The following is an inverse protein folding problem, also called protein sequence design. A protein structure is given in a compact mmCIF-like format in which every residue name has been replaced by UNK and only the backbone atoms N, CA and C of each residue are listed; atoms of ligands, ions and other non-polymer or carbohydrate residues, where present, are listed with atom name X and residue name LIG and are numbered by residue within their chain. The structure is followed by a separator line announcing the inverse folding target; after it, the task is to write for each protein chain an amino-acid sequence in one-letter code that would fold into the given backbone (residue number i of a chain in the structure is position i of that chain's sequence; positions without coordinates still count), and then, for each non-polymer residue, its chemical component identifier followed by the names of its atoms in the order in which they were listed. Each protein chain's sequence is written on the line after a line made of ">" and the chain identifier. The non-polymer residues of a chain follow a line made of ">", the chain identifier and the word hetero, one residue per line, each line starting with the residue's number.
data_IF_859503098057
#
_entry.id   IF_859503098057
#
_cell.length_a   1.000
_cell.length_b   1.000
_cell.length_c   1.000
_cell.angle_alpha   90.00
_cell.angle_beta   90.00
_cell.angle_gamma   90.00
#
_symmetry.space_group_name_H-M   'P 1'
#
loop_
_entity.id
_entity.type
_entity.pdbx_description
1 polymer ?
#
# COMPACT_ATOMS: atom_id res chain seq x y z
N UNK A 1 -4.77 33.26 7.64
CA UNK A 1 -5.19 31.73 7.21
C UNK A 1 -3.91 31.16 8.49
N UNK A 2 -2.83 31.63 8.05
CA UNK A 2 -1.39 31.37 8.23
C UNK A 2 -1.45 31.39 10.07
N UNK A 3 -1.75 31.84 10.10
CA UNK A 3 -1.85 32.18 12.00
C UNK A 3 -2.95 31.14 12.78
N UNK A 4 -3.87 31.17 12.16
CA UNK A 4 -5.03 30.08 12.14
C UNK A 4 -4.59 28.60 11.78
N UNK A 5 -3.58 28.12 11.16
CA UNK A 5 -3.24 26.88 11.07
C UNK A 5 -2.57 26.54 12.24
N UNK A 6 -1.46 27.43 12.23
CA UNK A 6 -0.40 27.50 13.31
C UNK A 6 -1.18 27.19 15.35
N UNK A 7 -2.60 27.58 14.94
CA UNK A 7 -3.34 27.25 15.99
C UNK A 7 -3.62 25.86 16.49
N UNK A 8 -4.05 24.95 15.46
CA UNK A 8 -4.63 23.56 15.68
C UNK A 8 -5.84 23.59 15.43
N UNK A 9 -6.44 24.86 15.35
CA UNK A 9 -8.00 24.34 15.55
C UNK A 9 -8.62 24.30 14.45
N UNK A 10 -8.78 22.89 14.47
CA UNK A 10 -9.47 21.96 13.08
C UNK A 10 -11.25 22.98 12.69
N UNK A 11 -11.67 23.16 13.47
CA UNK A 11 -13.04 23.51 13.46
C UNK A 11 -13.51 24.72 12.76
N UNK A 12 -12.03 25.45 13.69
CA UNK A 12 -12.43 26.88 13.13
C UNK A 12 -11.41 27.31 11.80
N UNK A 13 -10.67 26.47 11.69
CA UNK A 13 -9.73 26.35 9.97
C UNK A 13 -11.30 26.08 9.34
N UNK A 14 -11.66 24.65 9.14
CA UNK A 14 -12.80 24.63 8.64
C UNK A 14 -13.83 25.82 8.44
N UNK A 15 -14.69 26.18 9.30
CA UNK A 15 -15.54 27.30 9.73
C UNK A 15 -15.03 28.63 8.52
N UNK A 16 -13.47 28.87 8.76
CA UNK A 16 -12.95 30.10 8.37
C UNK A 16 -13.42 29.62 6.59
N UNK A 17 -12.54 28.78 6.23
CA UNK A 17 -12.42 28.30 4.93
C UNK A 17 -13.91 28.67 4.09
N UNK A 18 -14.70 27.84 4.66
CA UNK A 18 -16.19 27.69 4.18
C UNK A 18 -16.65 29.63 4.16
N UNK A 19 -16.32 30.22 5.66
CA UNK A 19 -16.82 31.43 5.66
C UNK A 19 -16.59 32.55 4.25
N UNK A 20 -14.80 32.38 4.53
CA UNK A 20 -13.90 32.95 3.06
C UNK A 20 -14.57 32.68 2.19
N UNK A 21 -14.80 31.71 1.16
CA UNK A 21 -15.09 30.97 0.01
C UNK A 21 -14.23 31.76 -1.30
N UNK A 22 -12.41 31.55 -0.68
CA UNK A 22 -11.79 31.29 -1.60
C UNK A 22 -10.82 30.24 -2.11
N UNK A 23 -10.67 30.19 -3.39
CA UNK A 23 -9.78 29.12 -3.49
C UNK A 23 -8.78 28.81 -2.83
N UNK A 24 -7.66 30.05 -2.80
CA UNK A 24 -6.64 29.37 -2.10
C UNK A 24 -6.59 29.17 -0.91
N UNK A 25 -8.16 29.87 0.44
CA UNK A 25 -7.95 29.16 1.33
C UNK A 25 -8.38 27.79 1.71
N UNK A 26 -9.63 27.24 0.57
CA UNK A 26 -9.86 25.78 0.83
C UNK A 26 -8.42 24.92 0.12
N UNK A 27 -7.62 25.24 -0.66
CA UNK A 27 -6.39 24.85 -0.62
C UNK A 27 -5.39 24.37 0.42
N UNK A 28 -5.32 25.58 0.94
CA UNK A 28 -4.77 25.76 2.56
C UNK A 28 -5.22 25.26 3.37
N UNK A 29 -6.93 25.15 3.97
CA UNK A 29 -7.54 24.23 4.69
C UNK A 29 -7.00 22.81 4.62
N UNK A 30 -7.55 22.37 3.10
CA UNK A 30 -7.21 21.10 2.49
C UNK A 30 -5.92 20.26 3.08
N UNK A 31 -4.92 20.97 2.64
CA UNK A 31 -3.46 20.73 2.88
C UNK A 31 -3.51 20.49 4.31
N UNK A 32 -3.60 21.69 5.21
CA UNK A 32 -3.55 20.78 6.77
C UNK A 32 -4.29 20.09 7.11
N UNK A 33 -5.65 19.85 6.79
CA UNK A 33 -6.48 18.65 7.04
C UNK A 33 -5.51 16.97 6.75
N UNK A 34 -5.18 17.32 5.51
CA UNK A 34 -4.09 16.42 5.09
C UNK A 34 -2.91 15.99 5.88
N UNK A 35 -2.25 16.88 6.79
CA UNK A 35 -1.37 16.37 8.07
C UNK A 35 -1.97 15.93 9.31
N UNK A 36 -3.27 15.72 9.26
CA UNK A 36 -4.06 15.12 10.55
C UNK A 36 -4.21 13.37 10.10
N UNK A 37 -5.16 12.82 11.42
CA UNK A 37 -5.04 11.28 11.13
C UNK A 37 -6.45 10.64 10.24
N UNK A 38 -6.60 11.60 9.01
CA UNK A 38 -7.36 11.35 8.01
C UNK A 38 -7.85 9.81 7.36
N UNK A 39 -6.93 8.85 7.64
CA UNK A 39 -7.30 8.03 7.62
C UNK A 39 -8.09 7.02 9.01
N UNK A 40 -7.88 7.48 9.90
CA UNK A 40 -9.34 6.98 10.55
C UNK A 40 -10.66 7.42 10.69
N UNK A 41 -10.71 8.75 9.82
CA UNK A 41 -11.94 10.05 9.82
C UNK A 41 -12.04 10.35 8.33
N UNK A 42 -13.33 9.42 8.24
CA UNK A 42 -14.02 9.42 7.07
C UNK A 42 -14.87 10.83 7.05
N UNK A 43 -15.09 11.49 8.21
CA UNK A 43 -15.63 13.05 7.98
C UNK A 43 -14.22 13.77 7.42
N UNK A 44 -13.05 13.88 7.73
CA UNK A 44 -11.63 14.79 7.33
C UNK A 44 -11.55 14.32 6.21
N UNK A 45 -11.35 12.73 5.49
CA UNK A 45 -11.51 12.84 4.11
C UNK A 45 -12.20 13.15 3.25
N UNK A 46 -13.61 13.74 3.19
CA UNK A 46 -14.88 14.02 3.02
C UNK A 46 -14.48 15.47 2.54
N UNK A 47 -14.15 16.08 3.57
CA UNK A 47 -13.88 17.69 4.03
C UNK A 47 -12.59 18.16 3.17
N UNK A 48 -11.41 17.46 2.71
CA UNK A 48 -10.37 17.18 1.90
C UNK A 48 -10.78 17.32 0.71
N UNK A 49 -11.46 16.10 0.75
CA UNK A 49 -12.11 16.40 -0.75
C UNK A 49 -13.11 17.04 -1.45
N UNK A 50 -13.60 17.71 -0.54
CA UNK A 50 -14.58 18.75 -0.81
C UNK A 50 -14.21 20.17 -0.90
N UNK A 51 -12.89 20.21 -0.17
CA UNK A 51 -12.26 21.59 -0.23
C UNK A 51 -11.29 21.80 -1.48
N UNK A 52 -11.24 20.30 -2.11
CA UNK A 52 -10.27 20.59 -3.41
C UNK A 52 -10.94 20.68 -4.68
N UNK A 53 -12.50 20.14 -4.22
CA UNK A 53 -13.03 20.28 -5.18
C UNK A 53 -13.70 21.76 -5.26
N UNK A 54 -14.06 22.28 -4.24
CA UNK A 54 -14.83 24.05 -4.17
C UNK A 54 -13.37 24.98 -5.00
N UNK A 55 -12.04 24.22 -4.65
CA UNK A 55 -10.99 24.85 -5.31
C UNK A 55 -10.65 24.53 -6.49
N UNK A 56 -11.51 23.86 -7.72
CA UNK A 56 -11.00 23.28 -8.39
C UNK A 56 -9.68 22.46 -8.90
N UNK A 57 -8.71 22.12 -7.61
CA UNK A 57 -7.85 21.76 -6.80
C UNK A 57 -7.66 20.26 -7.44
N UNK A 58 -7.80 20.00 -9.05
CA UNK A 58 -7.89 18.35 -9.65
C UNK A 58 -6.61 17.65 -9.25
N UNK A 59 -5.14 18.53 -9.42
CA UNK A 59 -4.22 17.66 -9.27
C UNK A 59 -3.99 17.83 -7.51
N UNK A 60 -4.33 18.45 -6.53
CA UNK A 60 -4.12 17.87 -5.30
C UNK A 60 -5.15 16.92 -4.41
N UNK A 61 -6.08 16.83 -5.29
CA UNK A 61 -6.63 15.90 -5.15
C UNK A 61 -6.76 14.72 -6.22
N UNK A 62 -6.28 14.53 -7.04
CA UNK A 62 -5.23 13.27 -7.18
C UNK A 62 -4.73 12.45 -6.71
N UNK A 63 -3.40 13.32 -6.06
CA UNK A 63 -2.54 13.14 -5.19
C UNK A 63 -2.95 12.14 -3.69
N UNK A 64 -4.21 13.45 -3.15
CA UNK A 64 -4.91 13.10 -1.95
C UNK A 64 -5.07 11.66 -2.09
N UNK A 65 -5.51 10.73 -3.20
CA UNK A 65 -6.73 9.67 -3.65
C UNK A 65 -5.29 8.37 -4.10
N UNK A 66 -4.06 9.31 -4.65
CA UNK A 66 -2.77 8.20 -4.66
C UNK A 66 -1.85 7.75 -3.10
N UNK A 67 -2.61 8.82 -1.82
CA UNK A 67 -2.04 8.70 -0.87
C UNK A 67 -3.06 7.50 -0.45
N UNK A 68 -4.53 7.72 -0.44
CA UNK A 68 -5.75 6.99 0.00
C UNK A 68 -5.07 5.28 -0.62
N UNK A 69 -4.64 5.28 -1.76
CA UNK A 69 -4.33 4.03 -2.44
C UNK A 69 -3.27 3.34 -1.92
N UNK A 70 -2.03 4.45 -1.54
CA UNK A 70 -0.83 4.10 -0.66
C UNK A 70 -1.41 2.96 0.78
N UNK A 71 -2.17 3.99 1.37
CA UNK A 71 -2.90 3.42 2.72
C UNK A 71 -3.85 2.01 2.91
N UNK A 72 -4.22 2.13 1.65
CA UNK A 72 -4.96 0.60 1.35
C UNK A 72 -4.13 -0.48 1.11
N UNK A 73 -3.02 0.00 0.17
CA UNK A 73 -1.94 -1.08 0.16
C UNK A 73 -0.92 -1.33 1.19
N UNK A 74 -0.24 -0.61 1.92
CA UNK A 74 0.27 -0.65 2.97
C UNK A 74 -0.33 -1.16 4.58
N UNK A 75 -1.27 -0.47 4.96
CA UNK A 75 -1.98 -0.85 6.05
C UNK A 75 -3.02 -1.43 6.11
N UNK A 76 -3.91 -1.69 5.07
CA UNK A 76 -4.91 -2.49 4.63
C UNK A 76 -4.48 -3.92 3.65
N UNK A 77 -3.60 -4.06 2.86
CA UNK A 77 -3.96 -4.78 1.72
C UNK A 77 -4.65 -5.00 0.53
N UNK A 78 -5.62 -3.95 0.57
CA UNK A 78 -6.89 -4.52 -0.39
C UNK A 78 -6.71 -3.53 -1.32
N UNK A 79 -6.20 -4.09 -2.47
CA UNK A 79 -5.83 -4.08 -3.45
C UNK A 79 -7.02 -3.41 -4.46
N UNK A 80 -7.89 -3.67 -3.99
CA UNK A 80 -9.06 -3.71 -5.10
C UNK A 80 -9.68 -1.99 -4.71
N UNK A 81 -9.99 -1.40 -3.33
CA UNK A 81 -10.08 0.14 -2.80
C UNK A 81 -9.09 0.30 -3.11
N UNK A 82 -7.69 0.28 -3.16
CA UNK A 82 -6.15 0.80 -4.04
C UNK A 82 -6.79 1.07 -5.19
N UNK A 83 -7.41 -0.08 -6.19
CA UNK A 83 -7.41 0.48 -7.50
C UNK A 83 -8.81 1.53 -7.53
N UNK A 84 -9.78 1.00 -6.87
CA UNK A 84 -11.39 2.11 -7.06
C UNK A 84 -10.27 3.45 -6.23
N UNK A 85 -9.64 3.73 -5.60
CA UNK A 85 -8.88 5.29 -4.78
C UNK A 85 -8.09 5.75 -6.34
N UNK A 86 -7.37 4.67 -7.06
CA UNK A 86 -6.67 5.81 -7.75
C UNK A 86 -7.38 5.59 -9.11
N UNK A 87 -8.96 4.69 -9.88
CA UNK A 87 -9.18 5.42 -10.57
C UNK A 87 -9.94 6.78 -10.17
N UNK A 88 -10.30 7.01 -8.96
CA UNK A 88 -10.65 8.27 -8.87
C UNK A 88 -9.48 9.61 -8.71
N UNK A 89 -8.13 9.23 -8.62
CA UNK A 89 -6.97 9.99 -9.02
C UNK A 89 -7.19 10.26 -10.65
N UNK A 90 -7.56 8.92 -11.42
CA UNK A 90 -7.09 9.34 -12.83
C UNK A 90 -8.86 10.41 -13.08
N UNK A 91 -9.52 10.21 -12.69
CA UNK A 91 -10.59 11.45 -12.94
C UNK A 91 -9.98 12.41 -12.30
N UNK A 92 -10.11 12.87 -11.14
CA UNK A 92 -9.45 13.89 -11.13
C UNK A 92 -8.58 14.96 -12.05
N UNK A 93 -6.99 13.43 -12.63
CA UNK A 93 -6.21 14.25 -13.55
C UNK A 93 -7.08 14.38 -14.94
N UNK A 94 -8.24 13.81 -15.26
CA UNK A 94 -8.73 14.20 -16.76
C UNK A 94 -9.86 15.47 -16.66
N UNK A 95 -9.95 15.71 -15.42
CA UNK A 95 -10.79 16.79 -15.00
C UNK A 95 -9.56 18.07 -15.36
N UNK A 96 -8.61 17.72 -14.60
CA UNK A 96 -7.63 18.83 -14.50
C UNK A 96 -7.12 19.55 -16.07
N UNK A 97 -6.83 18.31 -16.79
CA UNK A 97 -6.42 18.65 -18.04
C UNK A 97 -7.38 18.94 -18.94
N UNK A 98 -8.64 19.12 -18.91
CA UNK A 98 -9.43 19.84 -19.33
C UNK A 98 -9.73 21.04 -19.68
N UNK A 99 -9.01 21.77 -18.30
CA UNK A 99 -9.25 23.20 -17.61
C UNK A 99 -7.80 24.01 -18.67
N UNK A 100 -7.28 22.98 -20.17
CA UNK A 100 -5.95 23.57 -20.36
C UNK A 100 -5.02 24.15 -19.78
N UNK A 101 -4.37 23.18 -18.88
CA UNK A 101 -3.06 23.75 -17.77
C UNK A 101 -2.56 23.69 -18.43
N UNK A 102 -1.17 24.31 -17.77
CA UNK A 102 0.18 25.37 -17.94
C UNK A 102 1.11 24.25 -18.03
N UNK A 103 0.88 22.77 -17.53
CA UNK A 103 1.58 21.43 -17.01
C UNK A 103 1.28 20.65 -17.48
N UNK A 104 0.67 20.73 -18.65
CA UNK A 104 -0.32 19.07 -19.46
C UNK A 104 0.36 18.35 -19.89
N UNK A 105 1.91 18.81 -20.16
CA UNK A 105 2.52 17.44 -20.51
C UNK A 105 2.77 16.53 -19.20
N UNK A 106 3.63 17.20 -17.84
CA UNK A 106 3.45 16.63 -16.14
C UNK A 106 2.15 15.53 -16.67
N UNK A 107 0.59 16.41 -16.68
CA UNK A 107 -0.36 15.78 -16.36
C UNK A 107 -0.48 14.25 -17.61
N UNK A 108 -0.40 14.36 -18.28
CA UNK A 108 -0.48 13.40 -19.26
C UNK A 108 0.51 12.03 -19.14
N UNK A 109 1.40 12.63 -18.75
CA UNK A 109 2.56 11.37 -17.69
C UNK A 109 2.28 10.58 -16.60
N UNK A 110 1.38 12.19 -16.03
CA UNK A 110 0.95 11.21 -14.88
C UNK A 110 -0.34 10.44 -15.22
N UNK A 111 -0.82 10.72 -15.88
CA UNK A 111 -1.94 10.09 -16.26
C UNK A 111 -1.48 8.55 -16.71
N UNK A 112 -0.55 8.42 -17.66
CA UNK A 112 -0.27 7.49 -18.07
C UNK A 112 0.51 6.38 -17.12
N UNK A 113 1.02 6.90 -16.23
CA UNK A 113 1.97 6.15 -14.71
C UNK A 113 0.64 5.48 -14.23
N UNK A 114 -0.76 6.61 -13.72
CA UNK A 114 -2.28 5.80 -13.30
C UNK A 114 -2.32 4.41 -13.94
N UNK A 115 -2.25 4.69 -14.76
CA UNK A 115 -2.84 4.01 -16.13
C UNK A 115 -1.94 2.80 -15.62
N UNK A 116 -0.93 2.86 -15.60
CA UNK A 116 -0.06 1.19 -15.86
C UNK A 116 -0.28 0.61 -14.13
N UNK A 117 -0.42 1.91 -13.01
CA UNK A 117 -0.13 0.90 -11.77
C UNK A 117 -1.82 0.53 -11.76
N UNK A 118 -2.56 0.92 -12.48
CA UNK A 118 -4.14 0.16 -11.84
C UNK A 118 -3.94 -1.13 -12.96
N UNK A 119 -3.10 -0.80 -13.97
CA UNK A 119 -3.19 -2.29 -14.92
C UNK A 119 -2.27 -3.05 -13.87
N UNK A 120 -1.14 -2.92 -13.51
CA UNK A 120 -0.31 -3.82 -12.78
C UNK A 120 -1.46 -4.17 -11.23
N UNK A 121 -2.11 -3.63 -10.28
CA UNK A 121 -2.81 -3.65 -9.33
C UNK A 121 -3.77 -4.77 -9.47
N UNK A 122 -4.88 -4.84 -10.92
CA UNK A 122 -5.83 -5.13 -11.32
C UNK A 122 -5.00 -6.65 -12.19
N UNK A 123 -4.10 -6.78 -12.84
CA UNK A 123 -3.62 -8.41 -12.97
C UNK A 123 -3.23 -8.78 -11.57
N UNK A 124 -2.84 -8.25 -10.59
CA UNK A 124 -2.34 -8.82 -9.52
C UNK A 124 -3.85 -9.45 -8.82
N UNK A 125 -4.33 -9.00 -8.36
CA UNK A 125 -6.02 -8.87 -8.15
C UNK A 125 -6.32 -10.37 -9.03
N UNK A 126 -6.13 -10.14 -10.21
CA UNK A 126 -6.60 -11.21 -11.24
C UNK A 126 -5.59 -12.54 -10.68
N UNK A 127 -4.70 -13.01 -10.51
CA UNK A 127 -3.89 -13.67 -10.23
C UNK A 127 -4.33 -13.74 -8.76
N UNK A 128 -4.74 -13.68 -8.07
CA UNK A 128 -5.21 -13.89 -6.58
C UNK A 128 -6.32 -14.94 -6.51
N UNK A 129 -6.90 -14.57 -7.78
CA UNK A 129 -8.42 -14.96 -8.22
C UNK A 129 -8.73 -16.15 -9.15
N UNK A 130 -6.78 -16.73 -9.78
CA UNK A 130 -6.60 -17.52 -10.38
C UNK A 130 -6.26 -18.91 -9.46
N UNK A 131 -5.45 -18.49 -8.24
CA UNK A 131 -5.07 -19.41 -7.52
C UNK A 131 -6.32 -20.44 -6.81
N UNK A 132 -7.08 -19.90 -6.41
CA UNK A 132 -8.29 -20.37 -6.07
C UNK A 132 -8.57 -21.26 -6.83
N UNK A 133 -8.44 -21.21 -8.62
CA UNK A 133 -8.79 -22.50 -9.26
C UNK A 133 -7.32 -22.63 -9.86
N UNK A 134 -6.46 -22.54 -10.32
CA UNK A 134 -5.06 -23.18 -10.59
C UNK A 134 -4.21 -22.28 -10.16
N UNK A 135 -3.64 -22.94 -8.88
CA UNK A 135 -2.50 -22.36 -7.86
C UNK A 135 -1.19 -22.57 -8.74
N UNK A 136 -0.76 -23.57 -9.48
CA UNK A 136 -0.15 -23.69 -10.44
C UNK A 136 0.44 -22.73 -11.43
N UNK A 137 -0.65 -22.02 -12.25
CA UNK A 137 -0.58 -21.14 -13.01
C UNK A 137 -0.14 -19.90 -12.17
N UNK A 138 -1.08 -19.44 -11.63
CA UNK A 138 -1.17 -18.24 -10.69
C UNK A 138 -0.01 -17.90 -9.89
N UNK A 139 1.04 -19.13 -9.26
CA UNK A 139 2.55 -19.35 -9.03
C UNK A 139 3.24 -18.64 -10.02
N UNK A 140 3.09 -19.50 -11.70
CA UNK A 140 3.88 -19.15 -12.36
C UNK A 140 3.83 -17.62 -13.29
N UNK A 141 2.52 -17.31 -13.22
CA UNK A 141 2.32 -15.61 -13.14
C UNK A 141 2.77 -14.69 -12.11
N UNK A 142 2.65 -15.42 -10.64
CA UNK A 142 3.36 -14.56 -9.58
C UNK A 142 5.02 -14.09 -9.87
N UNK A 143 5.63 -15.60 -10.14
CA UNK A 143 7.00 -15.27 -10.55
C UNK A 143 7.07 -14.36 -11.36
N UNK A 144 6.99 -14.59 -12.55
CA UNK A 144 6.92 -13.32 -13.58
C UNK A 144 6.65 -12.26 -13.10
N UNK A 145 5.40 -11.83 -12.54
CA UNK A 145 5.30 -10.50 -12.18
C UNK A 145 5.95 -9.81 -10.87
N UNK A 146 7.20 -10.89 -10.32
CA UNK A 146 8.09 -10.43 -9.47
C UNK A 146 9.48 -10.39 -10.00
N UNK A 147 9.44 -10.51 -11.07
CA UNK A 147 10.74 -10.30 -11.74
C UNK A 147 10.39 -9.00 -12.54
N UNK A 148 9.35 -8.69 -13.38
CA UNK A 148 9.56 -7.23 -13.60
C UNK A 148 9.11 -5.94 -12.43
N UNK A 149 10.19 -5.34 -12.70
CA UNK A 149 10.77 -4.19 -12.24
C UNK A 149 10.37 -3.01 -12.01
N UNK A 150 9.47 -2.71 -12.94
CA UNK A 150 8.04 -2.13 -13.00
C UNK A 150 6.76 -2.03 -12.28
N UNK A 151 6.40 -3.35 -12.49
CA UNK A 151 5.32 -4.16 -11.69
C UNK A 151 5.85 -3.86 -9.85
N UNK A 152 6.98 -4.03 -9.66
CA UNK A 152 7.68 -4.18 -8.05
C UNK A 152 7.56 -2.57 -7.77
N UNK A 153 7.70 -1.86 -8.92
CA UNK A 153 6.88 -0.27 -7.96
C UNK A 153 6.03 -0.27 -7.93
N UNK A 154 4.59 -0.90 -7.97
CA UNK A 154 3.48 0.11 -8.05
C UNK A 154 2.47 -1.45 -7.09
N UNK A 155 3.79 -2.76 -7.06
CA UNK A 155 2.60 -3.79 -6.11
C UNK A 155 4.27 -3.89 -4.57
N UNK A 156 3.34 -4.29 -3.41
CA UNK A 156 4.88 -4.55 -2.50
C UNK A 156 5.36 -6.09 -3.06
N UNK A 157 6.63 -5.95 -3.27
CA UNK A 157 7.38 -7.22 -3.16
C UNK A 157 6.84 -8.50 -2.21
N UNK A 158 6.93 -8.02 -1.25
CA UNK A 158 6.36 -9.13 -0.06
C UNK A 158 5.15 -9.62 -0.09
N UNK A 159 4.49 -8.76 -0.67
CA UNK A 159 2.92 -9.56 -0.70
C UNK A 159 2.92 -10.83 -1.75
N UNK A 160 3.65 -10.31 -2.97
CA UNK A 160 3.86 -11.82 -3.90
C UNK A 160 4.42 -12.80 -3.48
N UNK A 161 5.28 -12.38 -2.76
CA UNK A 161 6.59 -13.57 -2.19
C UNK A 161 5.51 -13.96 -1.48
N UNK A 162 4.87 -13.38 -0.32
CA UNK A 162 3.94 -14.37 0.62
C UNK A 162 3.24 -15.60 0.16
N UNK A 163 2.49 -15.17 -0.92
CA UNK A 163 1.82 -15.71 -1.54
C UNK A 163 2.74 -17.45 -2.52
N UNK A 164 3.94 -16.76 -2.79
CA UNK A 164 4.95 -17.50 -3.08
C UNK A 164 5.10 -18.74 -2.35
N UNK A 165 5.50 -18.21 -1.25
CA UNK A 165 6.19 -19.04 0.21
C UNK A 165 5.13 -19.83 1.05
N UNK A 166 4.36 -19.54 0.85
CA UNK A 166 2.76 -19.97 2.03
C UNK A 166 2.50 -21.14 0.74
N UNK A 167 2.19 -20.79 -0.52
CA UNK A 167 2.40 -21.94 -1.43
C UNK A 167 2.85 -23.20 -1.58
N UNK A 168 4.62 -23.01 -1.54
CA UNK A 168 5.71 -23.53 -1.30
C UNK A 168 5.55 -24.33 0.17
N UNK A 169 5.27 -24.01 1.01
CA UNK A 169 5.15 -25.04 2.04
C UNK A 169 3.93 -25.38 2.38
N UNK A 170 2.79 -25.03 1.73
CA UNK A 170 1.78 -25.74 1.60
C UNK A 170 2.30 -27.27 0.64
N UNK A 171 2.75 -27.65 -0.36
CA UNK A 171 3.52 -28.40 -0.87
C UNK A 171 4.32 -28.66 -0.54
N UNK A 172 4.66 -28.66 0.54
CA UNK A 172 5.69 -29.48 1.45
C UNK A 172 6.97 -29.19 0.97
N UNK A 173 7.53 -27.92 0.22
CA UNK A 173 8.19 -28.18 -0.61
C UNK A 173 9.55 -26.93 -0.23
N UNK A 174 9.48 -26.85 1.13
CA UNK A 174 10.58 -26.19 2.05
C UNK A 174 11.69 -25.97 1.78
N UNK A 175 12.12 -26.25 0.60
CA UNK A 175 13.66 -25.79 0.55
C UNK A 175 12.97 -24.38 -0.44
N UNK A 176 12.44 -24.79 -1.10
CA UNK A 176 11.85 -23.49 -2.36
C UNK A 176 11.68 -22.29 -1.68
N UNK A 177 10.58 -22.64 -0.40
CA UNK A 177 9.70 -21.88 0.42
C UNK A 177 11.30 -20.84 1.10
N UNK A 178 12.02 -21.49 1.77
CA UNK A 178 13.12 -20.98 1.82
C UNK A 178 13.81 -19.94 1.34
N UNK A 179 14.39 -20.71 -0.28
CA UNK A 179 14.67 -20.07 -1.56
C UNK A 179 13.79 -18.77 -1.39
N UNK A 180 12.54 -19.01 -1.42
CA UNK A 180 12.19 -17.74 -1.56
C UNK A 180 12.35 -16.41 -0.62
N UNK A 181 12.33 -16.60 0.58
CA UNK A 181 12.29 -15.61 1.63
C UNK A 181 14.09 -15.25 1.45
N UNK A 182 14.82 -15.83 1.29
CA UNK A 182 16.28 -15.56 1.15
C UNK A 182 16.06 -14.17 0.00
N UNK A 183 15.77 -15.06 -1.44
CA UNK A 183 15.46 -14.37 -2.38
C UNK A 183 14.84 -12.56 -1.70
N UNK A 184 13.51 -12.49 -1.39
CA UNK A 184 13.02 -11.59 -1.05
C UNK A 184 13.91 -10.68 -0.33
N UNK A 185 14.76 -11.22 0.80
CA UNK A 185 15.51 -10.58 1.88
C UNK A 185 17.01 -9.99 0.83
N UNK A 186 16.93 -10.63 -0.48
CA UNK A 186 18.32 -10.18 -1.03
C UNK A 186 18.15 -9.07 -2.01
N UNK A 187 16.41 -9.16 -2.46
CA UNK A 187 15.83 -7.47 -3.03
C UNK A 187 15.63 -6.64 -2.34
N UNK A 188 15.14 -7.02 -1.16
CA UNK A 188 14.91 -6.04 0.20
C UNK A 188 15.60 -6.00 0.91
N UNK A 189 16.59 -5.86 1.52
CA UNK A 189 17.25 -6.19 2.57
C UNK A 189 17.06 -5.79 4.40
N UNK A 190 16.35 -4.38 4.34
CA UNK A 190 15.39 -3.88 5.46
C UNK A 190 14.00 -4.81 5.18
N UNK A 191 13.55 -5.37 4.50
CA UNK A 191 11.98 -6.09 4.83
C UNK A 191 11.88 -6.60 5.98
N UNK A 192 10.71 -6.33 6.29
CA UNK A 192 10.25 -6.69 7.57
C UNK A 192 9.12 -7.67 7.87
N UNK A 193 10.10 -9.59 7.80
CA UNK A 193 9.31 -10.34 7.04
C UNK A 193 7.65 -10.99 7.93
N UNK A 194 7.72 -10.52 8.83
CA UNK A 194 6.51 -11.28 9.53
C UNK A 194 5.60 -10.25 9.50
N UNK A 195 5.73 -8.87 8.74
CA UNK A 195 4.46 -8.66 8.25
C UNK A 195 4.01 -8.90 7.24
N UNK A 196 5.06 -9.57 6.43
CA UNK A 196 4.68 -10.66 4.78
C UNK A 196 3.95 -11.85 5.11
N UNK A 197 4.80 -12.49 5.92
CA UNK A 197 4.26 -14.24 6.47
C UNK A 197 4.59 -14.47 7.97
N UNK A 198 3.28 -14.59 8.50
CA UNK A 198 3.11 -15.30 9.73
C UNK A 198 3.71 -16.27 9.96
N UNK A 199 4.36 -15.78 11.69
CA UNK A 199 5.09 -16.83 12.40
C UNK A 199 4.83 -18.51 12.09
N UNK A 200 3.97 -18.61 12.14
CA UNK A 200 3.53 -20.10 11.93
C UNK A 200 4.17 -21.12 10.60
N UNK A 201 3.94 -19.98 9.32
CA UNK A 201 4.60 -20.62 8.20
C UNK A 201 6.08 -20.42 8.27
N UNK A 202 6.42 -19.39 9.46
CA UNK A 202 7.75 -19.07 9.65
C UNK A 202 8.41 -20.33 10.07
N UNK A 203 8.04 -20.84 11.08
CA UNK A 203 7.79 -21.17 12.15
C UNK A 203 8.04 -23.31 11.42
N UNK A 204 7.25 -23.49 10.79
CA UNK A 204 7.14 -24.34 9.72
C UNK A 204 8.67 -25.07 8.92
N UNK A 205 9.03 -23.84 8.36
CA UNK A 205 10.04 -23.72 7.13
C UNK A 205 11.48 -24.06 8.40
N UNK A 206 10.97 -23.21 9.43
CA UNK A 206 12.46 -23.51 10.37
C UNK A 206 12.92 -24.83 10.87
N UNK A 207 11.71 -25.34 11.60
CA UNK A 207 11.58 -26.68 12.12
C UNK A 207 11.81 -27.99 10.88
N UNK A 208 11.40 -28.26 9.83
CA UNK A 208 11.78 -28.90 9.02
C UNK A 208 13.01 -28.81 7.96
N UNK A 209 13.70 -27.54 8.15
CA UNK A 209 14.87 -27.66 7.53
C UNK A 209 16.02 -27.61 8.38
N UNK A 210 15.87 -27.84 10.14
CA UNK A 210 16.60 -27.57 11.18
C UNK A 210 17.58 -25.98 11.62
N UNK A 211 16.60 -24.91 10.75
CA UNK A 211 16.89 -23.73 11.03
C UNK A 211 17.23 -23.10 11.92
N UNK A 212 18.00 -22.68 12.53
CA UNK A 212 17.80 -22.33 14.18
C UNK A 212 17.06 -20.53 14.19
N UNK A 213 16.95 -20.50 13.21
CA UNK A 213 15.74 -18.88 12.87
C UNK A 213 16.10 -18.69 11.14
N UNK A 214 15.08 -17.73 10.24
CA UNK A 214 15.15 -16.78 9.01
C UNK A 214 16.34 -15.80 9.65
N UNK A 215 17.09 -15.54 10.50
CA UNK A 215 17.92 -14.62 11.00
C UNK A 215 19.27 -15.17 10.80
N UNK A 216 20.27 -14.84 9.79
CA UNK A 216 21.31 -14.60 9.55
C UNK A 216 21.83 -12.75 9.72
N UNK A 217 22.34 -12.48 10.72
CA UNK A 217 23.03 -11.84 11.73
C UNK A 217 22.21 -10.09 11.12
N UNK A 218 21.78 -9.28 11.11
CA UNK A 218 21.70 -7.96 11.70
C UNK A 218 22.68 -7.80 13.28
N UNK A 219 23.78 -8.57 13.48
CA UNK A 219 24.62 -7.89 14.78
C UNK A 219 25.66 -6.64 13.77
N UNK A 220 24.65 -5.36 14.33
CA UNK A 220 25.08 -4.29 14.57
C UNK A 220 24.60 -2.91 14.68
N UNK A 221 23.85 -2.83 15.54
CA UNK A 221 23.60 -1.49 16.13
C UNK A 221 23.12 -1.81 17.68
N UNK A 222 24.09 -1.15 18.33
CA UNK A 222 23.98 -0.51 19.83
C UNK A 222 22.50 -1.13 21.03
N UNK A 223 23.10 -1.93 21.90
CA UNK A 223 22.47 -1.80 22.98
C UNK A 223 22.01 -0.06 23.20
N UNK A 224 20.64 -0.30 23.44
CA UNK A 224 19.75 0.05 24.87
C UNK A 224 18.59 -0.39 24.47
N UNK A 225 18.59 -0.47 26.27
CA UNK A 225 16.64 -0.42 26.50
C UNK A 225 15.73 -1.70 26.45
N UNK A 226 15.70 -2.48 27.50
CA UNK A 226 14.55 -3.15 27.46
C UNK A 226 13.39 -2.37 27.38
N UNK A 227 12.14 -2.66 26.78
CA UNK A 227 10.81 -2.82 26.72
C UNK A 227 10.23 -4.12 25.82
N UNK A 228 9.70 -4.60 26.75
CA UNK A 228 8.56 -5.70 25.87
C UNK A 228 7.67 -4.71 25.69
N UNK A 229 7.47 -4.65 24.42
CA UNK A 229 6.28 -4.21 23.98
C UNK A 229 5.69 -5.42 22.82
N UNK A 230 5.11 -5.80 23.66
CA UNK A 230 3.65 -7.24 22.33
C UNK A 230 3.65 -6.17 21.45
N UNK A 231 4.90 -6.72 20.03
CA UNK A 231 4.17 -6.18 18.61
C UNK A 231 2.56 -6.60 18.41
N UNK A 232 1.67 -6.32 18.56
CA UNK A 232 0.53 -6.53 18.17
C UNK A 232 0.94 -7.44 16.34
N UNK A 233 0.46 -8.66 16.69
CA UNK A 233 0.45 -9.93 15.44
C UNK A 233 -0.52 -8.87 14.86
N UNK A 234 -0.46 -8.24 13.70
CA UNK A 234 -1.38 -8.11 12.54
C UNK A 234 -1.57 -8.92 11.60
N UNK A 235 -2.28 -10.11 11.67
CA UNK A 235 -2.91 -11.40 11.60
C UNK A 235 -2.82 -11.38 10.36
N UNK A 236 -1.80 -11.93 9.08
CA UNK A 236 -1.94 -11.68 7.81
C UNK A 236 -2.69 -13.12 7.19
N UNK A 237 -3.70 -11.92 6.89
CA UNK A 237 -5.50 -13.06 6.60
C UNK A 237 -4.94 -13.51 5.19
N UNK A 238 -4.67 -14.96 5.41
CA UNK A 238 -4.65 -15.67 3.91
C UNK A 238 -6.06 -16.01 3.15
N UNK A 239 -5.84 -16.36 2.06
CA UNK A 239 -6.95 -16.82 1.65
C UNK A 239 -7.72 -17.85 2.05
N UNK A 240 -8.87 -18.28 1.58
CA UNK A 240 -9.14 -19.46 2.30
C UNK A 240 -8.75 -20.54 2.03
N UNK A 241 -9.17 -20.58 0.62
CA UNK A 241 -7.65 -22.21 0.17
C UNK A 241 -6.09 -22.11 0.62
N UNK A 242 -5.91 -21.12 1.03
CA UNK A 242 -4.34 -20.82 1.15
C UNK A 242 -4.62 -21.60 2.73
N UNK A 243 -5.16 -21.35 3.70
CA UNK A 243 -6.03 -21.42 5.04
C UNK A 243 -6.53 -22.93 5.39
N UNK A 244 -6.88 -23.68 4.53
CA UNK A 244 -8.10 -24.42 4.55
C UNK A 244 -7.05 -26.23 4.83
N UNK A 245 -5.40 -25.86 4.81
CA UNK A 245 -4.97 -27.32 4.87
C UNK A 245 -3.64 -27.15 6.29
N UNK A 246 -3.55 -25.59 6.94
CA UNK A 246 -3.35 -25.74 8.24
C UNK A 246 -3.45 -26.36 9.44
N UNK A 247 -4.38 -27.78 8.81
CA UNK A 247 -4.97 -28.57 9.85
C UNK A 247 -4.72 -30.14 10.06
#
# INVERSE_FOLDING_TARGET
>A
MRSLVKSGDTARIVFFANAARKKEIYILAANYLQTLNWKEDCDLMKQIELFYNKANAYEHLASFYEACAQVEIDDYRDYNKAADALNEALQCIAKALQNNPKNQEYLMEKQTELYQTIGNIKEFIQIRTIYELDPIDAIRQLEAFADDKQVCKNIRLGDIYAVMIAYNVHKENYKKAYSLVQQLKDREPSIELNRYVNKEIQDIICEKLKLSSFITDNKNLSECDNDQQSTNDEEVDYSYAMKRNFQ
#
